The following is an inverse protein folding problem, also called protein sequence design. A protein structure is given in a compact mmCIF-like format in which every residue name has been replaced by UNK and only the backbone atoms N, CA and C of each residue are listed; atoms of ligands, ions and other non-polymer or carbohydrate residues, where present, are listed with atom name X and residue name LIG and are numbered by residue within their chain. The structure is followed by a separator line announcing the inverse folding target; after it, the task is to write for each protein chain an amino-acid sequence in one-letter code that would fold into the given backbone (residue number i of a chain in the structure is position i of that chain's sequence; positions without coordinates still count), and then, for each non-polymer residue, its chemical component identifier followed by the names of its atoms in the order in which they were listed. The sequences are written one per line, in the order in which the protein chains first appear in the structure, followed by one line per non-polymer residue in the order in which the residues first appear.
data_IF_164695124877
#
_entry.id   IF_164695124877
#
_cell.length_a   1.000
_cell.length_b   1.000
_cell.length_c   1.000
_cell.angle_alpha   90.00
_cell.angle_beta   90.00
_cell.angle_gamma   90.00
#
_symmetry.space_group_name_H-M   'P 1'
#
loop_
_entity.id
_entity.type
_entity.pdbx_description
1 polymer ?
#
# COMPACT_ATOMS: atom_id res chain seq x y z
N UNK A 1 -8.81 3.88 -38.07
CA UNK A 1 -9.69 3.25 -39.12
C UNK A 1 -11.01 2.21 -38.00
N UNK A 2 -11.86 2.91 -38.07
CA UNK A 2 -13.25 1.26 -37.63
C UNK A 2 -13.64 0.55 -39.21
N UNK A 3 -12.47 -0.11 -38.57
CA UNK A 3 -12.96 -1.62 -39.34
C UNK A 3 -14.88 -1.80 -39.60
N UNK A 4 -15.06 -2.33 -40.38
CA UNK A 4 -16.57 -2.54 -40.91
C UNK A 4 -17.10 -3.56 -40.16
N UNK A 5 -17.66 -3.65 -38.81
CA UNK A 5 -18.37 -4.67 -37.93
C UNK A 5 -18.70 -5.79 -38.85
N UNK A 6 -19.84 -5.81 -40.03
CA UNK A 6 -19.94 -6.64 -40.95
C UNK A 6 -18.98 -7.07 -42.07
N UNK A 7 -17.43 -6.96 -41.93
CA UNK A 7 -16.33 -7.66 -42.91
C UNK A 7 -16.55 -8.78 -42.56
N UNK A 8 -16.03 -9.71 -43.16
CA UNK A 8 -15.83 -11.10 -43.69
C UNK A 8 -14.61 -11.55 -42.25
N UNK A 9 -14.02 -10.58 -41.98
CA UNK A 9 -12.62 -10.55 -41.07
C UNK A 9 -13.39 -10.58 -40.27
N UNK A 10 -13.97 -9.97 -39.35
CA UNK A 10 -14.52 -9.11 -38.28
C UNK A 10 -15.44 -10.46 -38.03
N UNK A 11 -16.92 -10.88 -38.91
CA UNK A 11 -17.17 -12.26 -38.32
C UNK A 11 -16.52 -13.34 -38.30
N UNK A 12 -15.97 -13.94 -38.93
CA UNK A 12 -14.21 -14.34 -38.77
C UNK A 12 -13.87 -14.81 -37.39
N UNK A 13 -13.16 -13.52 -37.06
CA UNK A 13 -12.65 -13.52 -35.74
C UNK A 13 -13.74 -13.69 -34.61
N UNK A 14 -15.05 -13.09 -34.31
CA UNK A 14 -15.79 -12.96 -33.90
C UNK A 14 -16.26 -14.32 -33.12
N UNK A 15 -16.62 -15.40 -34.08
CA UNK A 15 -17.01 -16.60 -34.50
C UNK A 15 -15.95 -17.66 -33.92
N UNK A 16 -14.18 -17.23 -34.07
CA UNK A 16 -13.37 -17.77 -33.57
C UNK A 16 -13.26 -17.64 -32.22
N UNK A 17 -13.37 -16.24 -31.44
CA UNK A 17 -13.36 -15.98 -30.31
C UNK A 17 -14.87 -16.82 -29.41
N UNK A 18 -15.83 -16.86 -29.89
CA UNK A 18 -16.98 -17.59 -29.65
C UNK A 18 -16.77 -19.21 -29.35
N UNK A 19 -15.68 -19.63 -29.98
CA UNK A 19 -15.89 -20.99 -30.53
C UNK A 19 -14.80 -21.62 -29.55
N UNK A 20 -13.83 -20.77 -29.12
CA UNK A 20 -12.88 -20.65 -28.26
C UNK A 20 -12.93 -20.52 -26.48
N UNK A 21 -13.94 -19.60 -26.44
CA UNK A 21 -14.96 -19.63 -25.15
C UNK A 21 -15.51 -21.15 -24.63
N UNK A 22 -16.33 -21.02 -26.07
CA UNK A 22 -17.63 -22.71 -26.24
C UNK A 22 -16.23 -23.93 -25.58
N UNK A 23 -14.94 -23.86 -26.33
CA UNK A 23 -13.73 -24.73 -25.97
C UNK A 23 -13.44 -24.83 -24.46
N UNK A 24 -13.25 -23.35 -24.36
CA UNK A 24 -12.55 -23.19 -22.59
C UNK A 24 -13.56 -23.70 -21.65
N UNK A 25 -15.01 -23.52 -22.12
CA UNK A 25 -15.90 -23.78 -21.02
C UNK A 25 -16.03 -25.11 -21.07
N UNK A 26 -16.57 -25.79 -22.29
CA UNK A 26 -16.69 -27.39 -22.14
C UNK A 26 -15.05 -28.46 -21.57
N UNK A 27 -14.03 -27.66 -21.71
CA UNK A 27 -12.55 -28.13 -20.73
C UNK A 27 -12.77 -27.84 -19.24
N UNK A 28 -13.36 -27.01 -19.02
CA UNK A 28 -13.87 -26.54 -17.32
C UNK A 28 -15.05 -26.90 -16.74
N UNK A 29 -15.73 -28.00 -17.74
CA UNK A 29 -16.80 -28.61 -17.12
C UNK A 29 -16.60 -29.31 -15.37
N UNK A 30 -17.61 -29.61 -14.94
CA UNK A 30 -17.37 -30.36 -13.66
C UNK A 30 -16.87 -31.91 -13.42
N UNK A 31 -17.49 -32.07 -14.90
CA UNK A 31 -17.52 -33.43 -15.46
C UNK A 31 -15.96 -33.84 -15.57
N UNK A 32 -15.16 -32.67 -16.00
CA UNK A 32 -13.87 -33.45 -17.05
C UNK A 32 -13.35 -33.23 -15.91
N UNK A 33 -12.52 -34.21 -15.44
CA UNK A 33 -11.48 -35.08 -14.87
C UNK A 33 -10.01 -35.17 -15.50
N UNK A 34 -8.62 -35.56 -15.18
CA UNK A 34 -7.72 -35.17 -15.41
C UNK A 34 -7.32 -36.82 -14.75
N UNK A 35 -6.18 -37.68 -15.21
CA UNK A 35 -5.96 -38.75 -14.91
C UNK A 35 -5.35 -38.89 -13.35
N UNK A 36 -4.96 -37.68 -13.31
CA UNK A 36 -4.31 -37.33 -11.68
C UNK A 36 -5.73 -36.99 -10.27
N UNK A 37 -7.00 -37.01 -11.02
CA UNK A 37 -8.14 -36.78 -10.71
C UNK A 37 -8.25 -35.13 -10.24
N UNK A 38 -7.27 -34.37 -11.25
CA UNK A 38 -7.64 -32.72 -10.68
C UNK A 38 -8.57 -32.26 -11.70
N UNK A 39 -9.74 -31.74 -11.37
CA UNK A 39 -10.91 -30.63 -11.90
C UNK A 39 -10.22 -30.38 -13.03
N UNK A 40 -10.75 -30.84 -14.79
CA UNK A 40 -10.19 -29.69 -15.28
C UNK A 40 -10.64 -28.53 -15.30
N UNK A 41 -11.56 -27.66 -14.46
CA UNK A 41 -11.97 -26.13 -14.30
C UNK A 41 -10.61 -25.75 -13.31
N UNK A 42 -10.27 -26.30 -12.73
CA UNK A 42 -8.82 -26.06 -12.06
C UNK A 42 -7.09 -25.87 -13.00
N UNK A 43 -7.75 -26.99 -13.55
CA UNK A 43 -6.07 -26.94 -14.85
C UNK A 43 -6.29 -25.82 -15.67
N UNK A 44 -7.76 -25.91 -16.48
CA UNK A 44 -7.87 -24.31 -17.53
C UNK A 44 -7.96 -23.42 -17.03
N UNK A 45 -8.60 -23.00 -15.73
CA UNK A 45 -8.58 -21.43 -14.88
C UNK A 45 -6.75 -21.12 -14.74
N UNK A 46 -5.89 -22.18 -13.92
CA UNK A 46 -4.79 -22.24 -13.86
C UNK A 46 -4.02 -21.78 -15.27
N UNK A 47 -4.03 -22.42 -16.30
CA UNK A 47 -3.01 -22.02 -17.06
C UNK A 47 -3.74 -20.83 -17.79
N UNK A 48 -5.03 -20.42 -17.88
CA UNK A 48 -5.22 -18.94 -18.44
C UNK A 48 -4.62 -17.94 -17.76
N UNK A 49 -4.55 -18.17 -15.89
CA UNK A 49 -4.23 -17.00 -15.22
C UNK A 49 -2.83 -16.69 -15.52
N UNK A 50 -2.08 -18.07 -15.23
CA UNK A 50 -0.43 -18.38 -15.73
C UNK A 50 -0.12 -17.85 -17.11
N UNK A 51 -0.92 -17.45 -18.52
CA UNK A 51 -0.50 -17.45 -19.49
C UNK A 51 -0.45 -15.68 -19.46
N UNK A 52 -2.02 -15.28 -19.09
CA UNK A 52 -1.86 -13.75 -18.78
C UNK A 52 -0.85 -12.90 -18.23
N UNK A 53 -0.31 -13.51 -17.10
CA UNK A 53 0.82 -12.97 -16.49
C UNK A 53 2.17 -13.36 -17.52
N UNK A 54 1.98 -13.81 -18.32
CA UNK A 54 3.30 -14.47 -19.44
C UNK A 54 3.63 -13.59 -20.21
N UNK A 55 4.48 -12.62 -20.57
CA UNK A 55 4.45 -11.53 -21.74
C UNK A 55 5.33 -12.83 -23.05
N UNK A 56 4.47 -13.06 -24.02
CA UNK A 56 5.22 -14.01 -25.19
C UNK A 56 5.57 -13.03 -26.49
N UNK A 57 6.39 -12.02 -26.76
CA UNK A 57 6.93 -11.32 -27.72
C UNK A 57 5.28 -11.04 -28.39
N UNK A 58 4.25 -10.55 -27.50
CA UNK A 58 2.78 -9.99 -28.02
C UNK A 58 2.98 -8.81 -26.92
N UNK A 59 2.17 -7.99 -27.74
CA UNK A 59 1.44 -6.72 -26.78
C UNK A 59 0.96 -6.95 -25.36
N UNK A 60 1.55 -7.08 -24.27
CA UNK A 60 1.05 -6.84 -22.92
C UNK A 60 -0.14 -7.03 -22.44
N UNK A 61 -0.61 -5.40 -22.78
CA UNK A 61 -1.75 -4.84 -22.43
C UNK A 61 -2.76 -5.64 -23.44
N UNK A 62 -2.48 -5.68 -24.52
CA UNK A 62 -3.85 -6.55 -25.12
C UNK A 62 -3.94 -8.01 -25.14
N UNK A 63 -2.64 -8.60 -24.98
CA UNK A 63 -2.65 -9.78 -24.53
C UNK A 63 -3.65 -9.85 -22.91
N UNK A 64 -3.28 -9.36 -22.19
CA UNK A 64 -3.95 -9.44 -20.99
C UNK A 64 -5.15 -9.23 -20.79
N UNK A 65 -5.67 -8.39 -21.42
CA UNK A 65 -7.22 -7.97 -21.64
C UNK A 65 -7.72 -9.05 -22.53
N UNK A 66 -7.18 -10.04 -23.64
CA UNK A 66 -7.60 -10.75 -24.23
C UNK A 66 -8.18 -12.27 -23.23
N UNK A 67 -6.87 -12.36 -22.50
CA UNK A 67 -7.22 -13.60 -21.43
C UNK A 67 -8.64 -12.81 -19.96
N UNK A 68 -8.47 -12.06 -19.65
CA UNK A 68 -9.21 -11.21 -19.09
C UNK A 68 -10.46 -11.48 -19.51
N UNK A 69 -10.95 -10.98 -20.83
CA UNK A 69 -12.04 -11.76 -21.27
C UNK A 69 -12.30 -13.27 -21.21
N UNK A 70 -11.16 -14.05 -21.47
CA UNK A 70 -12.34 -15.56 -21.16
C UNK A 70 -11.79 -16.12 -19.95
N UNK A 71 -11.50 -15.74 -19.02
CA UNK A 71 -11.55 -15.88 -17.79
C UNK A 71 -13.25 -15.45 -17.17
N UNK A 72 -13.32 -13.85 -17.56
CA UNK A 72 -14.76 -13.48 -16.86
C UNK A 72 -15.49 -14.11 -17.40
N UNK A 73 -15.29 -14.90 -18.80
CA UNK A 73 -16.72 -14.93 -19.53
C UNK A 73 -16.64 -16.76 -18.98
N UNK A 74 -15.73 -17.03 -18.37
CA UNK A 74 -15.30 -18.50 -17.92
C UNK A 74 -16.34 -18.95 -16.09
N UNK A 75 -15.86 -17.78 -15.46
CA UNK A 75 -16.57 -17.61 -14.40
C UNK A 75 -18.07 -17.20 -14.55
N UNK A 76 -18.43 -16.33 -15.37
CA UNK A 76 -19.81 -16.39 -15.32
C UNK A 76 -20.41 -17.56 -15.92
N UNK A 77 -20.24 -18.75 -15.96
CA UNK A 77 -20.59 -19.77 -16.23
C UNK A 77 -22.26 -20.35 -15.12
N UNK A 78 -23.31 -20.00 -15.38
CA UNK A 78 -24.69 -20.36 -14.71
C UNK A 78 -24.38 -21.98 -14.13
N UNK A 79 -24.81 -21.92 -12.74
CA UNK A 79 -25.33 -23.54 -12.27
C UNK A 79 -23.88 -23.65 -11.98
N UNK A 80 -22.62 -23.07 -11.80
CA UNK A 80 -21.63 -23.83 -10.94
C UNK A 80 -21.10 -23.09 -9.90
N UNK A 81 -21.70 -22.25 -9.43
CA UNK A 81 -21.25 -21.07 -8.83
C UNK A 81 -19.92 -22.11 -7.63
N UNK A 82 -21.12 -23.33 -6.52
CA UNK A 82 -20.46 -24.11 -5.49
C UNK A 82 -19.48 -24.55 -6.15
N UNK A 83 -18.77 -24.87 -7.23
CA UNK A 83 -17.47 -25.85 -7.86
C UNK A 83 -17.02 -24.97 -8.06
N UNK A 84 -17.18 -23.62 -8.17
CA UNK A 84 -15.67 -22.71 -8.63
C UNK A 84 -15.66 -22.01 -6.99
N UNK A 85 -16.38 -22.02 -6.11
CA UNK A 85 -15.99 -21.17 -4.99
C UNK A 85 -15.55 -22.56 -4.28
N UNK A 86 -16.03 -23.82 -4.26
CA UNK A 86 -15.52 -24.24 -3.10
C UNK A 86 -14.39 -25.33 -3.89
N UNK A 87 -13.83 -26.02 -4.98
CA UNK A 87 -13.23 -26.35 -5.15
C UNK A 87 -12.10 -25.72 -6.10
N UNK A 88 -12.22 -25.08 -7.12
CA UNK A 88 -11.16 -24.30 -8.15
C UNK A 88 -10.40 -23.47 -7.57
N UNK A 89 -11.36 -22.44 -7.21
CA UNK A 89 -10.69 -20.76 -6.62
C UNK A 89 -9.87 -20.85 -5.55
N UNK A 90 -10.20 -21.93 -4.00
CA UNK A 90 -8.82 -21.94 -3.20
C UNK A 90 -7.74 -22.38 -3.64
N UNK A 91 -7.77 -22.64 -4.30
CA UNK A 91 -6.55 -23.81 -4.48
C UNK A 91 -5.46 -23.33 -6.13
N UNK A 92 -6.52 -21.55 -6.17
CA UNK A 92 -5.53 -20.55 -7.31
C UNK A 92 -5.72 -19.51 -6.99
N UNK A 93 -5.35 -18.94 -5.84
CA UNK A 93 -5.61 -17.67 -4.85
C UNK A 93 -4.77 -17.17 -5.60
N UNK A 94 -2.88 -18.22 -5.04
CA UNK A 94 -1.90 -17.16 -5.64
C UNK A 94 -1.80 -16.75 -7.05
N UNK A 95 -2.22 -17.99 -7.81
CA UNK A 95 -2.43 -17.23 -9.57
C UNK A 95 -3.31 -15.64 -9.84
N UNK A 96 -4.39 -16.11 -9.17
CA UNK A 96 -5.76 -15.60 -9.28
C UNK A 96 -5.08 -14.09 -8.96
N UNK A 97 -4.35 -13.87 -7.62
CA UNK A 97 -3.88 -12.76 -7.00
C UNK A 97 -2.90 -11.76 -8.21
N UNK A 98 -1.96 -12.88 -8.61
CA UNK A 98 -0.84 -12.37 -9.73
C UNK A 98 -1.19 -11.90 -11.12
N UNK A 99 -2.40 -12.51 -11.30
CA UNK A 99 -3.25 -12.32 -12.51
C UNK A 99 -3.46 -10.73 -12.04
N UNK A 100 -4.35 -10.92 -11.27
CA UNK A 100 -5.17 -9.39 -10.83
C UNK A 100 -4.25 -8.60 -10.41
N UNK A 101 -3.13 -8.83 -10.23
CA UNK A 101 -1.95 -7.27 -9.40
C UNK A 101 -2.03 -6.45 -11.14
N UNK A 102 -1.86 -7.43 -12.50
CA UNK A 102 -0.97 -7.20 -13.75
C UNK A 102 -2.57 -6.47 -14.04
N UNK A 103 -4.15 -6.40 -14.08
CA UNK A 103 -4.78 -5.83 -14.79
C UNK A 103 -4.55 -4.54 -14.14
N UNK A 104 -5.13 -3.82 -15.23
CA UNK A 104 -5.81 -2.35 -15.51
C UNK A 104 -6.88 -1.64 -14.37
N UNK A 105 -7.07 -0.62 -13.58
CA UNK A 105 -8.45 -0.33 -13.16
C UNK A 105 -9.32 -0.77 -13.14
N UNK A 106 -10.25 -0.56 -14.47
CA UNK A 106 -11.21 -1.29 -14.77
C UNK A 106 -11.53 -2.29 -15.03
N UNK A 107 -10.77 -3.45 -15.42
CA UNK A 107 -10.24 -5.13 -15.56
C UNK A 107 -10.44 -5.11 -13.91
N UNK A 108 -9.29 -5.04 -12.94
CA UNK A 108 -9.50 -4.81 -11.63
C UNK A 108 -10.90 -4.83 -11.00
N UNK A 109 -12.18 -3.80 -11.02
CA UNK A 109 -13.00 -4.04 -10.64
C UNK A 109 -13.72 -4.52 -11.23
N UNK A 110 -14.31 -4.66 -12.53
CA UNK A 110 -14.73 -5.85 -13.26
C UNK A 110 -14.63 -7.18 -12.50
N UNK A 111 -13.58 -7.94 -12.26
CA UNK A 111 -12.75 -8.92 -11.95
C UNK A 111 -13.37 -8.87 -10.44
N UNK A 112 -13.59 -8.28 -9.79
CA UNK A 112 -14.06 -8.33 -8.41
C UNK A 112 -14.83 -8.35 -7.99
N UNK A 113 -16.13 -7.63 -9.01
CA UNK A 113 -17.81 -7.88 -8.77
C UNK A 113 -17.74 -9.43 -9.39
N UNK A 114 -17.16 -9.80 -10.42
CA UNK A 114 -17.03 -10.88 -10.84
C UNK A 114 -17.03 -12.02 -9.83
N UNK A 115 -16.34 -11.92 -8.48
CA UNK A 115 -15.72 -12.13 -7.91
C UNK A 115 -16.69 -12.46 -6.56
N UNK A 116 -17.54 -11.09 -6.24
CA UNK A 116 -18.04 -10.97 -5.21
C UNK A 116 -19.19 -11.34 -5.57
N UNK A 117 -19.73 -11.32 -6.93
CA UNK A 117 -21.37 -12.02 -7.61
C UNK A 117 -20.68 -13.74 -7.48
N UNK A 118 -19.91 -14.44 -7.76
CA UNK A 118 -19.25 -15.97 -7.78
C UNK A 118 -19.27 -16.40 -6.15
N UNK A 119 -18.94 -15.67 -5.11
CA UNK A 119 -18.77 -16.16 -3.83
C UNK A 119 -20.09 -15.86 -2.99
N UNK A 120 -20.80 -14.89 -2.99
CA UNK A 120 -21.78 -14.67 -2.13
C UNK A 120 -21.77 -14.63 -1.11
N UNK A 121 -20.24 -13.98 -0.80
CA UNK A 121 -19.35 -14.13 1.11
C UNK A 121 -19.62 -15.58 1.50
N UNK A 122 -19.33 -16.34 0.80
CA UNK A 122 -19.48 -18.05 1.57
C UNK A 122 -18.07 -18.35 1.65
N UNK A 123 -17.42 -18.05 0.92
CA UNK A 123 -15.42 -18.56 1.23
C UNK A 123 -14.87 -17.41 1.42
N UNK A 124 -15.32 -16.00 0.85
CA UNK A 124 -14.48 -15.03 1.29
C UNK A 124 -13.26 -14.43 -0.10
N UNK A 125 -13.15 -14.97 -0.84
CA UNK A 125 -12.74 -15.02 -1.88
C UNK A 125 -12.10 -13.63 -2.53
N UNK A 126 -13.60 -13.06 -2.66
CA UNK A 126 -13.54 -10.97 -3.09
C UNK A 126 -12.65 -10.52 -1.80
N UNK A 127 -12.93 -11.10 -0.75
CA UNK A 127 -12.28 -10.11 0.61
C UNK A 127 -10.83 -10.18 0.84
N UNK A 128 -10.09 -12.02 0.53
CA UNK A 128 -9.30 -11.77 0.52
C UNK A 128 -8.26 -11.30 -0.95
N UNK A 129 -8.59 -11.15 -2.19
CA UNK A 129 -8.23 -10.57 -3.64
C UNK A 129 -8.07 -8.90 -2.46
N UNK A 130 -8.96 -8.40 -2.17
CA UNK A 130 -9.39 -7.23 -1.73
C UNK A 130 -7.77 -6.90 -0.70
N UNK A 131 -8.00 -7.90 0.40
CA UNK A 131 -6.87 -7.51 1.39
C UNK A 131 -5.89 -7.27 0.99
N UNK A 132 -5.37 -8.74 -0.11
CA UNK A 132 -3.93 -8.41 -0.77
C UNK A 132 -3.69 -7.06 -1.84
N UNK A 133 -4.53 -6.63 -2.22
CA UNK A 133 -4.28 -5.51 -3.14
C UNK A 133 -3.76 -4.28 -1.90
N UNK A 134 -4.65 -4.36 -0.76
CA UNK A 134 -4.13 -3.06 0.56
C UNK A 134 -2.96 -3.51 0.73
N UNK A 135 -2.66 -4.87 1.09
CA UNK A 135 -0.84 -5.23 1.30
C UNK A 135 -0.33 -5.25 0.25
N UNK A 136 -0.64 -4.95 -0.78
CA UNK A 136 0.28 -4.56 -1.83
C UNK A 136 0.70 -3.06 -1.53
N UNK A 137 -0.21 -2.21 -1.74
CA UNK A 137 -0.34 -0.49 -1.53
C UNK A 137 0.54 -0.31 0.04
N UNK A 138 0.34 -1.33 0.99
CA UNK A 138 0.72 -1.44 2.16
C UNK A 138 2.73 -1.46 2.09
N UNK A 139 3.05 -2.64 1.43
CA UNK A 139 4.16 -2.48 0.91
C UNK A 139 4.86 -1.24 -0.18
N UNK A 140 3.75 -1.10 -1.19
CA UNK A 140 4.66 0.55 -1.74
C UNK A 140 4.61 1.40 -1.06
N UNK A 141 3.53 1.48 -0.54
CA UNK A 141 4.20 2.82 0.89
C UNK A 141 5.46 2.45 1.59
N UNK A 142 6.02 1.77 2.38
CA UNK A 142 6.78 0.96 2.68
C UNK A 142 8.21 1.25 1.80
N UNK A 143 8.33 0.83 0.64
CA UNK A 143 8.82 1.55 -0.23
C UNK A 143 9.45 2.58 -0.39
N UNK A 144 8.44 3.50 -0.40
CA UNK A 144 8.66 5.12 -0.80
C UNK A 144 9.35 5.53 0.50
N UNK A 145 9.33 5.03 1.96
CA UNK A 145 9.73 5.48 3.12
C UNK A 145 11.23 5.19 2.81
N UNK A 146 11.80 4.38 2.24
CA UNK A 146 13.33 3.73 2.00
C UNK A 146 14.03 4.99 1.58
N UNK A 147 14.75 5.69 1.95
CA UNK A 147 16.04 6.66 1.54
C UNK A 147 16.95 5.85 0.88
N UNK A 148 16.88 4.79 0.59
CA UNK A 148 18.31 3.84 0.21
C UNK A 148 17.61 3.58 -1.46
N UNK A 149 15.97 3.39 -2.01
CA UNK A 149 15.93 3.08 -3.32
C UNK A 149 16.12 4.25 -3.55
N UNK A 150 16.46 3.79 -5.25
CA UNK A 150 16.00 4.53 -6.25
C UNK A 150 15.43 5.20 -6.91
N UNK A 151 15.20 6.57 -7.12
CA UNK A 151 14.72 7.28 -7.53
C UNK A 151 13.78 6.92 -8.59
N UNK A 152 13.71 6.08 -9.12
CA UNK A 152 13.03 5.14 -10.81
C UNK A 152 11.97 4.44 -9.81
N UNK A 153 12.18 3.57 -9.01
CA UNK A 153 11.27 2.57 -8.15
C UNK A 153 10.38 3.30 -7.51
N UNK A 154 10.67 4.54 -6.98
CA UNK A 154 10.14 5.51 -6.52
C UNK A 154 8.84 5.88 -7.18
N UNK A 155 9.08 6.82 -8.36
CA UNK A 155 8.03 7.02 -9.14
C UNK A 155 6.83 5.89 -9.58
N UNK A 156 7.30 4.38 -9.43
CA UNK A 156 6.63 3.31 -9.94
C UNK A 156 6.17 3.15 -8.92
N UNK A 157 6.16 3.21 -7.53
CA UNK A 157 5.70 2.60 -6.47
C UNK A 157 4.35 3.68 -6.05
N UNK A 158 5.07 5.17 -5.92
CA UNK A 158 4.01 6.22 -6.09
C UNK A 158 2.78 6.03 -7.07
N UNK A 159 2.88 5.43 -8.14
CA UNK A 159 2.13 5.12 -9.44
C UNK A 159 0.79 3.98 -8.54
N UNK A 160 1.72 2.79 -8.13
CA UNK A 160 1.31 2.10 -7.39
C UNK A 160 0.15 1.75 -6.74
N UNK A 161 0.43 3.42 -5.78
CA UNK A 161 -0.41 3.56 -4.39
C UNK A 161 -1.58 4.53 -4.72
N UNK A 162 -1.39 5.23 -6.03
CA UNK A 162 -2.37 6.05 -6.23
C UNK A 162 -3.26 5.08 -7.33
N UNK A 163 -2.90 4.02 -7.84
CA UNK A 163 -3.80 2.89 -8.81
C UNK A 163 -4.30 2.46 -7.42
N UNK A 164 -4.38 1.77 -6.46
CA UNK A 164 -4.72 1.40 -5.25
C UNK A 164 -5.77 2.05 -4.56
N UNK A 165 -4.90 3.57 -4.34
CA UNK A 165 -5.88 4.42 -3.77
C UNK A 165 -7.50 4.50 -4.55
N UNK A 166 -6.91 4.71 -5.80
CA UNK A 166 -7.69 4.57 -7.17
C UNK A 166 -9.46 3.66 -6.90
N UNK A 167 -8.78 2.71 -7.07
CA UNK A 167 -9.39 1.40 -6.47
C UNK A 167 -10.09 1.30 -5.86
N UNK A 168 -10.13 1.57 -4.17
CA UNK A 168 -10.59 1.49 -3.28
C UNK A 168 -12.12 2.82 -3.58
N UNK A 169 -11.60 3.62 -3.42
CA UNK A 169 -12.23 4.93 -4.08
C UNK A 169 -13.51 4.17 -4.71
N UNK A 170 -12.99 3.52 -6.09
CA UNK A 170 -14.39 3.23 -7.04
C UNK A 170 -15.20 2.38 -6.29
N UNK A 171 -14.82 1.43 -5.71
CA UNK A 171 -15.28 0.36 -4.75
C UNK A 171 -16.46 0.96 -3.54
N UNK A 172 -15.83 1.88 -3.15
CA UNK A 172 -16.89 2.72 -1.95
C UNK A 172 -17.57 3.76 -2.83
N UNK A 173 -17.77 4.05 -3.89
CA UNK A 173 -17.90 4.99 -4.51
C UNK A 173 -19.29 4.43 -5.30
N UNK A 174 -19.09 3.41 -5.97
CA UNK A 174 -20.12 2.46 -6.93
C UNK A 174 -21.37 1.57 -5.50
N UNK A 175 -22.38 2.31 -6.43
CA UNK A 175 -23.57 1.53 -5.51
C UNK A 175 -23.82 -0.09 -5.56
N UNK A 176 -22.97 -0.78 -6.34
CA UNK A 176 -22.79 -2.32 -6.44
C UNK A 176 -21.83 -2.66 -5.22
N UNK A 177 -20.86 -2.08 -5.15
CA UNK A 177 -19.86 -2.86 -4.36
C UNK A 177 -19.37 -2.08 -3.09
N UNK A 178 -19.97 -1.28 -2.80
CA UNK A 178 -19.67 -0.04 -1.40
C UNK A 178 -20.42 -0.73 -0.34
N UNK A 179 -21.40 -1.47 -0.63
CA UNK A 179 -21.94 -1.91 1.07
C UNK A 179 -21.25 -3.07 0.83
N UNK A 180 -20.33 -4.03 -0.08
CA UNK A 180 -19.74 -5.14 0.52
C UNK A 180 -18.48 -4.48 0.70
N UNK A 181 -17.87 -3.56 0.59
CA UNK A 181 -16.51 -3.00 0.46
C UNK A 181 -16.59 -2.47 1.85
N UNK A 182 -17.68 -1.58 2.13
CA UNK A 182 -17.43 -1.35 4.14
C UNK A 182 -17.86 -2.57 4.88
N UNK A 183 -18.69 -3.47 4.62
CA UNK A 183 -18.91 -4.84 5.28
C UNK A 183 -17.23 -5.15 5.48
N UNK A 184 -16.90 -5.71 4.12
CA UNK A 184 -15.20 -6.44 4.02
C UNK A 184 -14.23 -5.23 5.35
N UNK A 185 -14.11 -4.09 5.45
CA UNK A 185 -13.96 -3.32 6.10
C UNK A 185 -14.45 -3.41 7.55
N UNK A 186 -15.32 -3.45 7.80
CA UNK A 186 -15.82 -3.76 9.54
C UNK A 186 -15.48 -5.14 9.84
N UNK A 187 -15.71 -6.50 9.02
CA UNK A 187 -15.69 -7.81 9.21
C UNK A 187 -14.56 -8.29 9.46
N UNK A 188 -12.99 -7.73 8.74
CA UNK A 188 -12.07 -8.07 8.71
C UNK A 188 -11.04 -7.18 9.22
N UNK A 189 -11.10 -7.50 10.45
CA UNK A 189 -9.54 -6.75 11.35
C UNK A 189 -8.67 -6.13 10.91
N UNK A 190 -7.97 -7.65 10.75
CA UNK A 190 -6.44 -7.44 9.55
C UNK A 190 -6.77 -6.41 8.43
N UNK A 191 -7.99 -6.23 7.80
CA UNK A 191 -8.11 -5.42 6.64
C UNK A 191 -7.96 -4.15 7.07
N UNK A 192 -8.75 -3.49 8.18
CA UNK A 192 -8.95 -2.62 8.87
C UNK A 192 -7.66 -1.75 9.29
N UNK A 193 -6.86 -2.97 10.00
CA UNK A 193 -5.82 -2.73 10.52
C UNK A 193 -4.36 -2.60 9.39
N UNK A 194 -4.37 -3.19 8.20
CA UNK A 194 -3.30 -2.89 7.08
C UNK A 194 -3.74 -1.31 6.67
N UNK A 195 -5.30 -1.07 6.55
CA UNK A 195 -5.20 0.27 5.66
C UNK A 195 -4.96 1.17 6.94
N UNK A 196 -5.18 1.25 8.01
CA UNK A 196 -5.09 2.50 8.75
C UNK A 196 -3.63 2.44 8.85
N UNK A 197 -2.62 1.29 8.73
CA UNK A 197 -1.42 1.47 8.94
C UNK A 197 -0.87 2.34 7.92
N UNK A 198 -1.47 1.62 6.39
CA UNK A 198 -1.28 2.72 5.06
C UNK A 198 -1.70 3.67 5.43
N UNK A 199 -2.56 4.28 5.93
CA UNK A 199 -2.90 5.62 6.09
C UNK A 199 -2.22 6.42 6.82
N UNK A 200 -1.49 5.90 8.38
CA UNK A 200 -0.48 6.49 8.75
C UNK A 200 0.74 6.72 8.24
N UNK A 201 1.28 6.13 7.44
CA UNK A 201 2.12 5.83 6.60
C UNK A 201 2.14 6.53 5.41
N UNK A 202 1.07 7.21 5.02
CA UNK A 202 0.75 8.24 4.06
C UNK A 202 0.89 9.97 4.45
N UNK A 203 0.49 9.66 6.41
CA UNK A 203 0.13 10.72 6.85
C UNK A 203 1.74 11.05 7.07
N UNK A 204 2.45 10.31 7.86
CA UNK A 204 4.14 10.21 8.15
C UNK A 204 5.30 10.76 7.35
N UNK A 205 4.55 10.37 5.84
CA UNK A 205 5.30 10.58 4.45
C UNK A 205 4.86 11.96 4.32
N UNK A 206 3.81 12.80 4.57
CA UNK A 206 3.20 13.55 3.69
C UNK A 206 2.80 13.61 3.03
N UNK A 207 2.37 12.35 2.27
CA UNK A 207 1.83 12.24 0.55
C UNK A 207 0.68 12.24 0.69
N UNK A 208 0.62 13.64 -0.68
CA UNK A 208 -1.18 13.91 -0.77
C UNK A 208 -1.56 13.40 -1.94
N UNK A 209 -2.99 12.52 -1.71
CA UNK A 209 -3.74 12.07 -2.59
C UNK A 209 -5.13 11.98 -2.98
N UNK A 210 -5.27 12.37 -4.38
CA UNK A 210 -6.69 13.06 -4.72
C UNK A 210 -7.79 12.22 -4.06
N UNK A 211 -7.74 11.11 -4.20
CA UNK A 211 -8.52 9.66 -3.87
C UNK A 211 -8.81 9.78 -2.36
N UNK A 212 -7.58 9.62 -1.09
CA UNK A 212 -7.10 9.64 -0.07
C UNK A 212 -8.66 10.49 0.90
N UNK A 213 -8.63 11.72 0.31
CA UNK A 213 -9.71 12.63 1.19
C UNK A 213 -10.99 11.78 0.60
N UNK A 214 -11.17 11.68 -0.13
CA UNK A 214 -12.47 10.98 -0.87
C UNK A 214 -12.73 9.75 0.09
N UNK A 215 -11.82 8.58 0.17
CA UNK A 215 -12.17 7.23 0.89
C UNK A 215 -12.18 7.90 2.01
N UNK A 216 -11.37 8.68 2.75
CA UNK A 216 -11.53 8.91 4.96
C UNK A 216 -12.99 9.68 4.64
N UNK A 217 -13.44 10.24 3.84
CA UNK A 217 -14.67 10.99 3.87
C UNK A 217 -16.36 10.26 3.94
N UNK A 218 -15.65 9.12 2.57
CA UNK A 218 -16.75 7.76 2.93
C UNK A 218 -16.85 7.42 4.08
N UNK A 219 -15.53 6.67 4.67
CA UNK A 219 -15.81 5.85 5.81
C UNK A 219 -15.86 6.33 6.83
N UNK A 220 -15.47 7.92 7.07
CA UNK A 220 -16.07 8.65 8.20
C UNK A 220 -17.69 8.98 8.61
N UNK A 221 -18.68 7.99 7.52
CA UNK A 221 -20.31 8.17 7.86
C UNK A 221 -20.09 6.80 8.73
N UNK A 222 -19.46 5.90 8.63
CA UNK A 222 -19.41 4.63 8.99
C UNK A 222 -19.26 4.69 10.73
N UNK A 223 -20.05 4.51 11.52
CA UNK A 223 -19.86 4.20 13.01
C UNK A 223 -19.29 3.12 13.28
N UNK A 224 -19.60 1.88 12.48
CA UNK A 224 -18.99 0.44 13.12
C UNK A 224 -17.29 0.49 12.68
N UNK A 225 -16.69 1.41 12.33
CA UNK A 225 -15.04 1.18 11.79
C UNK A 225 -14.45 0.59 12.92
N UNK A 226 -13.40 -0.01 12.93
CA UNK A 226 -12.16 -0.77 13.84
C UNK A 226 -11.77 1.14 14.09
N UNK A 227 -10.98 0.92 15.86
CA UNK A 227 -10.67 2.09 16.40
C UNK A 227 -9.50 2.54 15.82
N UNK A 228 -8.08 2.12 15.14
CA UNK A 228 -7.17 2.73 14.67
C UNK A 228 -7.70 2.80 13.34
N UNK A 229 -8.96 2.37 12.05
CA UNK A 229 -8.97 3.19 11.28
C UNK A 229 -9.63 3.96 11.77
N UNK A 230 -10.93 4.23 12.27
CA UNK A 230 -11.23 5.90 12.80
C UNK A 230 -9.94 6.74 12.84
N UNK A 231 -9.22 6.34 13.60
CA UNK A 231 -8.19 7.26 13.72
C UNK A 231 -7.45 7.86 13.08
N UNK A 232 -6.75 7.41 11.73
CA UNK A 232 -6.00 7.05 10.88
C UNK A 232 -7.00 7.89 9.67
N UNK A 233 -8.44 7.74 9.58
CA UNK A 233 -9.05 8.75 8.79
C UNK A 233 -9.81 9.87 9.49
N UNK A 234 -9.62 10.10 10.57
CA UNK A 234 -9.90 11.20 11.34
C UNK A 234 -8.71 12.40 11.07
N UNK A 235 -7.20 11.53 11.00
CA UNK A 235 -5.97 12.53 10.68
C UNK A 235 -6.06 13.05 9.22
N UNK A 236 -6.76 11.77 8.32
CA UNK A 236 -6.54 12.06 6.94
C UNK A 236 -7.45 13.26 6.46
N UNK A 237 -8.41 13.39 7.49
CA UNK A 237 -9.91 14.48 6.93
C UNK A 237 -8.82 16.01 7.84
N UNK A 238 -8.09 15.79 8.42
CA UNK A 238 -7.22 16.88 9.12
C UNK A 238 -5.84 17.32 8.03
N UNK A 239 -5.59 16.66 7.68
CA UNK A 239 -3.99 16.86 7.02
C UNK A 239 -5.02 17.07 5.61
N UNK A 240 -6.72 17.03 4.96
CA UNK A 240 -6.73 17.30 4.12
C UNK A 240 -7.17 18.68 4.06
N UNK A 241 -7.19 19.65 5.10
CA UNK A 241 -7.49 21.20 5.26
C UNK A 241 -6.45 21.79 5.07
N UNK A 242 -5.25 21.24 5.08
CA UNK A 242 -4.41 21.90 5.29
C UNK A 242 -3.38 21.82 3.60
N UNK A 243 -3.98 21.50 2.81
CA UNK A 243 -3.15 21.20 1.29
C UNK A 243 -4.73 22.25 0.59
N UNK A 244 -5.86 21.79 0.47
CA UNK A 244 -6.67 22.60 -0.37
C UNK A 244 -6.39 24.14 -0.61
N UNK A 245 -6.98 24.66 -1.50
CA UNK A 245 -7.27 25.95 -1.34
C UNK A 245 -8.39 26.39 -0.64
N UNK A 246 -8.21 26.61 1.01
CA UNK A 246 -9.09 25.54 1.76
C UNK A 246 -10.66 26.79 1.24
N UNK A 247 -11.78 26.20 0.65
CA UNK A 247 -12.96 26.29 1.02
C UNK A 247 -13.50 26.30 2.41
N UNK A 248 -14.38 27.00 2.83
CA UNK A 248 -15.23 26.73 4.10
C UNK A 248 -16.02 25.45 3.71
N UNK A 249 -16.69 24.92 2.34
CA UNK A 249 -17.58 24.16 2.20
C UNK A 249 -16.37 22.82 2.74
N UNK A 250 -15.24 22.48 2.16
CA UNK A 250 -14.04 22.06 2.36
C UNK A 250 -14.03 21.48 3.63
N UNK A 251 -13.74 22.45 4.40
CA UNK A 251 -13.15 22.67 5.84
C UNK A 251 -14.44 21.97 6.62
N UNK A 252 -15.73 22.37 6.56
CA UNK A 252 -16.86 21.82 7.20
C UNK A 252 -16.90 20.23 7.21
N UNK A 253 -16.53 19.84 5.55
CA UNK A 253 -17.16 18.39 5.25
C UNK A 253 -15.70 17.70 5.71
N UNK A 254 -14.70 17.89 6.41
CA UNK A 254 -13.62 17.54 6.51
C UNK A 254 -13.52 17.03 7.99
N UNK A 255 -13.50 18.60 8.67
CA UNK A 255 -13.41 18.74 10.43
C UNK A 255 -14.33 18.35 11.18
N UNK A 256 -15.61 18.29 11.12
CA UNK A 256 -16.97 17.83 11.85
C UNK A 256 -16.97 16.40 11.79
N UNK A 257 -16.55 16.34 10.64
CA UNK A 257 -16.23 14.46 11.01
C UNK A 257 -15.23 14.21 11.46
N UNK A 258 -13.99 14.82 11.51
CA UNK A 258 -12.61 14.60 12.05
C UNK A 258 -12.79 14.12 13.33
N UNK A 259 -13.40 15.58 13.94
CA UNK A 259 -13.71 15.87 15.61
C UNK A 259 -14.21 15.28 16.27
N UNK A 260 -15.64 14.50 15.46
CA UNK A 260 -16.28 13.51 16.24
C UNK A 260 -15.47 12.11 16.19
N UNK A 261 -15.15 12.04 15.46
CA UNK A 261 -14.44 10.32 14.97
C UNK A 261 -13.18 10.27 16.45
N UNK A 262 -12.59 11.54 16.43
CA UNK A 262 -11.48 11.89 17.69
C UNK A 262 -11.99 11.67 19.21
N UNK A 263 -13.56 12.24 19.50
CA UNK A 263 -14.18 12.27 20.46
C UNK A 263 -15.10 11.14 20.85
N UNK A 264 -15.18 10.29 19.58
CA UNK A 264 -15.71 8.96 19.91
C UNK A 264 -14.67 7.94 20.34
N UNK A 265 -13.22 8.45 20.22
CA UNK A 265 -12.36 7.22 20.15
C UNK A 265 -12.05 6.82 21.93
N UNK A 266 -11.72 5.64 21.95
CA UNK A 266 -10.81 5.24 23.21
C UNK A 266 -9.69 6.16 23.52
N UNK A 267 -9.33 6.33 24.66
CA UNK A 267 -7.42 6.74 24.97
C UNK A 267 -6.63 6.22 24.78
N UNK A 268 -6.86 5.02 24.49
CA UNK A 268 -5.56 3.87 24.14
C UNK A 268 -6.01 3.77 22.49
N UNK A 269 -6.41 4.65 21.83
CA UNK A 269 -6.49 4.42 20.56
C UNK A 269 -5.82 5.90 19.71
N UNK A 270 -5.44 6.89 20.56
CA UNK A 270 -5.17 8.11 20.50
C UNK A 270 -3.61 7.99 20.47
N UNK A 271 -3.07 8.52 19.32
CA UNK A 271 -1.51 8.91 19.30
C UNK A 271 -1.47 10.46 19.41
N UNK A 272 -0.78 10.88 20.78
CA UNK A 272 -1.44 12.12 21.69
C UNK A 272 -0.20 13.51 20.33
N UNK A 273 0.92 12.75 20.28
CA UNK A 273 1.91 13.47 19.69
C UNK A 273 1.16 13.90 17.63
N UNK A 274 0.53 12.60 17.62
CA UNK A 274 0.54 12.70 15.49
C UNK A 274 -1.11 13.88 15.67
N UNK A 275 -2.29 13.70 17.11
CA UNK A 275 -3.39 14.29 17.05
C UNK A 275 -2.83 15.95 17.07
N UNK A 276 -1.94 16.10 18.29
CA UNK A 276 -1.42 17.45 18.27
C UNK A 276 -0.45 18.17 16.78
N UNK A 277 0.12 17.22 16.48
CA UNK A 277 0.92 17.51 15.14
C UNK A 277 -0.28 18.04 14.21
N UNK A 278 -1.03 17.20 13.45
CA UNK A 278 -2.19 17.56 12.94
C UNK A 278 -3.18 18.44 13.18
N UNK A 279 -3.66 18.96 14.42
CA UNK A 279 -4.31 19.91 14.76
C UNK A 279 -3.76 21.05 14.80
N UNK A 280 -2.55 21.33 15.08
CA UNK A 280 -1.52 22.35 14.97
C UNK A 280 -1.65 22.93 13.51
N UNK A 281 -1.22 21.79 12.57
CA UNK A 281 -1.04 22.34 11.35
C UNK A 281 -2.60 22.60 10.50
N UNK A 282 -3.40 22.00 11.28
CA UNK A 282 -5.06 22.38 10.42
C UNK A 282 -5.24 23.82 10.54
N UNK A 283 -5.05 24.12 12.42
CA UNK A 283 -4.98 25.73 13.04
C UNK A 283 -4.33 26.86 11.91
N UNK A 284 -3.16 26.39 12.26
CA UNK A 284 -2.43 27.05 11.17
C UNK A 284 -2.94 27.53 9.45
N UNK A 285 -2.72 26.54 9.08
CA UNK A 285 -3.41 26.73 7.50
C UNK A 285 -4.73 27.74 7.54
N UNK A 286 -6.00 26.89 8.52
CA UNK A 286 -7.00 28.20 8.37
C UNK A 286 -6.84 29.49 9.28
N UNK A 287 -6.54 29.71 9.88
CA UNK A 287 -5.84 31.33 10.10
C UNK A 287 -5.01 31.81 9.18
N UNK A 288 -4.05 31.18 8.10
CA UNK A 288 -3.61 31.78 7.16
C UNK A 288 -4.49 31.98 6.21
N UNK A 289 -5.25 31.06 6.01
CA UNK A 289 -6.82 31.11 4.87
C UNK A 289 -7.57 32.38 4.94
N UNK A 290 -7.29 33.50 4.00
CA UNK A 290 -9.01 34.54 4.96
C UNK A 290 -9.79 34.33 4.20
N UNK A 291 -9.98 33.21 3.12
CA UNK A 291 -11.48 32.50 2.55
C UNK A 291 -12.15 31.41 3.46
N UNK A 292 -10.95 31.18 4.53
CA UNK A 292 -11.50 30.19 5.02
C UNK A 292 -12.14 30.76 6.61
N UNK A 293 -11.60 31.97 6.86
CA UNK A 293 -11.89 32.97 7.83
C UNK A 293 -13.31 33.70 8.01
N UNK A 294 -12.95 34.34 6.63
CA UNK A 294 -14.37 35.06 6.19
C UNK A 294 -15.64 34.34 6.21
N UNK A 295 -15.56 32.69 5.43
CA UNK A 295 -16.68 31.80 5.62
C UNK A 295 -17.23 31.10 6.75
N UNK A 296 -16.20 31.39 8.01
CA UNK A 296 -16.49 30.64 9.07
C UNK A 296 -17.64 31.09 9.66
N UNK A 297 -18.31 30.26 10.05
CA UNK A 297 -20.11 30.10 10.27
C UNK A 297 -20.05 29.70 12.43
N UNK A 298 -21.18 30.33 12.73
CA UNK A 298 -21.23 30.08 14.33
C UNK A 298 -20.58 28.27 14.64
N UNK A 299 -21.28 27.45 13.85
CA UNK A 299 -21.27 26.15 13.84
C UNK A 299 -19.76 25.65 13.91
N UNK A 300 -18.87 26.02 12.84
CA UNK A 300 -17.65 25.57 12.86
C UNK A 300 -16.94 26.41 13.92
N UNK A 301 -17.16 27.58 13.96
CA UNK A 301 -16.20 28.61 15.43
C UNK A 301 -16.44 27.47 16.71
N UNK A 302 -17.98 26.99 17.27
CA UNK A 302 -17.99 26.20 18.18
C UNK A 302 -17.72 24.74 17.97
N UNK A 303 -17.46 24.12 17.14
CA UNK A 303 -16.92 23.32 16.69
C UNK A 303 -14.97 23.22 16.75
N UNK A 304 -14.72 24.40 16.25
CA UNK A 304 -13.46 24.64 16.75
C UNK A 304 -12.99 24.83 18.18
N UNK A 305 -13.75 25.97 18.89
CA UNK A 305 -13.59 25.94 20.18
C UNK A 305 -13.76 24.52 20.86
N UNK A 306 -14.75 23.82 20.96
CA UNK A 306 -15.07 22.17 21.31
C UNK A 306 -13.46 21.67 20.98
N UNK A 307 -12.88 21.80 19.87
CA UNK A 307 -11.78 21.10 19.54
C UNK A 307 -10.71 21.60 20.21
N UNK A 308 -10.33 22.74 20.79
CA UNK A 308 -9.53 23.05 21.44
C UNK A 308 -9.84 23.20 23.13
N UNK A 309 -11.09 23.08 23.15
CA UNK A 309 -11.39 22.01 24.98
C UNK A 309 -11.27 20.90 24.97
N UNK A 310 -10.86 20.28 24.29
CA UNK A 310 -11.34 18.54 24.40
C UNK A 310 -9.43 18.67 24.55
N UNK A 311 -8.65 19.35 23.81
CA UNK A 311 -7.05 18.81 23.68
C UNK A 311 -6.49 18.84 25.24
N UNK A 312 -6.61 20.06 25.74
CA UNK A 312 -6.37 19.83 27.19
C UNK A 312 -6.83 18.80 28.39
N UNK A 313 -8.32 18.35 28.11
CA UNK A 313 -8.52 17.23 28.76
C UNK A 313 -7.94 15.84 28.62
N UNK A 314 -6.95 15.64 27.87
CA UNK A 314 -6.63 14.46 26.93
C UNK A 314 -5.22 14.71 27.57
N UNK A 315 -4.45 16.03 28.10
CA UNK A 315 -3.37 16.24 28.20
C UNK A 315 -2.41 16.62 27.18
N UNK A 316 -3.31 17.03 26.15
CA UNK A 316 -2.86 17.24 24.76
C UNK A 316 -2.05 18.64 25.01
N UNK A 317 -1.75 19.03 26.03
CA UNK A 317 -1.37 20.56 25.98
C UNK A 317 -0.67 21.50 25.03
N UNK A 318 0.41 20.54 24.21
CA UNK A 318 1.45 21.25 23.24
C UNK A 318 1.30 22.02 21.64
N UNK A 319 0.06 21.45 21.55
CA UNK A 319 -0.82 21.58 20.12
C UNK A 319 -0.48 23.13 19.47
N UNK A 320 0.04 23.99 20.47
CA UNK A 320 -0.07 25.30 19.78
C UNK A 320 1.38 26.20 19.80
N UNK A 321 2.74 25.32 19.43
CA UNK A 321 3.19 26.00 18.42
C UNK A 321 3.13 26.50 17.15
N UNK A 322 1.20 27.07 17.00
CA UNK A 322 1.02 27.52 15.99
C UNK A 322 1.82 28.95 16.60
N UNK A 323 2.44 29.85 15.31
CA UNK A 323 2.99 31.31 15.40
C UNK A 323 1.70 32.26 16.22
N UNK A 324 2.32 33.25 17.18
CA UNK A 324 1.64 33.89 18.02
C UNK A 324 0.64 34.73 17.00
N UNK A 325 0.79 35.06 15.80
CA UNK A 325 -0.15 35.87 15.35
C UNK A 325 -1.10 35.14 14.01
N UNK A 326 -0.87 33.95 13.49
CA UNK A 326 -2.21 33.48 12.90
C UNK A 326 -3.16 32.75 13.83
N UNK A 327 -2.74 32.19 15.12
CA UNK A 327 -3.73 31.87 15.96
C UNK A 327 -4.09 33.04 16.70
N UNK A 328 -3.80 33.90 17.10
CA UNK A 328 -4.85 35.21 17.64
C UNK A 328 -5.62 35.75 16.30
N UNK A 329 -5.32 35.36 15.22
CA UNK A 329 -6.31 35.85 14.21
C UNK A 329 -7.40 34.86 14.17
N UNK A 330 -7.24 33.42 14.37
CA UNK A 330 -7.92 32.49 14.42
C UNK A 330 -8.90 33.25 15.78
N UNK A 331 -8.45 33.19 16.61
CA UNK A 331 -9.19 33.37 18.23
C UNK A 331 -9.53 34.48 17.56
N UNK A 332 -9.30 35.85 17.33
CA UNK A 332 -10.19 37.18 17.10
C UNK A 332 -11.47 36.65 16.14
N UNK A 333 -11.49 36.19 14.84
CA UNK A 333 -12.56 35.72 14.29
C UNK A 333 -13.48 35.41 15.16
N UNK A 334 -13.19 34.21 15.55
CA UNK A 334 -13.84 33.14 16.83
C UNK A 334 -14.95 34.35 17.65
N UNK A 335 -13.99 35.51 18.05
CA UNK A 335 -14.52 36.03 19.11
C UNK A 335 -15.83 36.54 18.77
N UNK A 336 -15.67 37.26 17.38
CA UNK A 336 -16.60 38.10 16.73
C UNK A 336 -17.92 37.20 16.45
N UNK A 337 -17.63 36.36 16.05
CA UNK A 337 -18.97 35.48 15.57
C UNK A 337 -19.53 34.82 16.98
N UNK A 338 -18.87 34.06 17.78
CA UNK A 338 -19.35 33.64 18.94
C UNK A 338 -19.74 34.90 20.21
N UNK A 339 -19.55 36.32 19.68
CA UNK A 339 -20.33 36.90 21.09
C UNK A 339 -22.14 37.29 20.42
N UNK A 340 -22.37 37.01 21.56
CA UNK A 340 -22.42 37.54 22.78
C UNK A 340 -22.59 35.62 23.83
N UNK A 341 -22.21 34.81 23.38
CA UNK A 341 -22.29 33.58 23.41
C UNK A 341 -21.08 33.31 24.59
N UNK A 342 -20.32 31.75 24.43
CA UNK A 342 -19.35 31.36 25.52
C UNK A 342 -17.74 32.06 25.11
N UNK A 343 -17.75 33.44 25.34
CA UNK A 343 -16.15 34.21 25.28
C UNK A 343 -15.34 33.84 26.30
N UNK A 344 -15.78 33.84 27.47
CA UNK A 344 -15.15 33.07 28.49
C UNK A 344 -14.53 31.77 28.38
N UNK A 345 -14.57 30.80 27.64
CA UNK A 345 -14.16 29.96 27.20
C UNK A 345 -13.38 29.49 26.58
N UNK A 346 -13.45 30.51 25.34
CA UNK A 346 -12.16 30.97 24.29
C UNK A 346 -10.82 31.33 25.52
N UNK A 347 -11.48 32.41 26.36
CA UNK A 347 -10.26 33.27 26.95
C UNK A 347 -9.62 31.91 27.68
N UNK A 348 -10.34 31.31 28.43
CA UNK A 348 -9.93 30.08 28.98
C UNK A 348 -9.30 29.34 28.56
N UNK A 349 -8.94 28.98 26.96
CA UNK A 349 -8.56 27.86 26.48
C UNK A 349 -7.29 29.24 25.43
N UNK A 350 -7.73 30.21 25.85
CA UNK A 350 -5.96 30.82 25.07
C UNK A 350 -5.35 31.17 26.28
N UNK A 351 -5.56 31.30 27.35
CA UNK A 351 -4.83 31.45 28.81
C UNK A 351 -3.71 29.94 28.69
N UNK A 352 -4.41 28.53 28.26
CA UNK A 352 -3.48 27.45 28.70
C UNK A 352 -3.01 27.27 27.74
N UNK A 353 -3.22 27.99 26.50
CA UNK A 353 -2.11 27.94 25.36
C UNK A 353 -1.08 28.43 25.10
N UNK A 354 0.10 27.85 25.32
CA UNK A 354 1.67 28.38 25.53
C UNK A 354 2.42 28.24 23.98
N UNK A 355 2.85 29.45 23.52
CA UNK A 355 3.45 29.95 22.33
C UNK A 355 4.78 28.91 22.24
N UNK A 356 5.37 28.12 21.49
CA UNK A 356 6.91 27.17 21.09
C UNK A 356 7.34 28.04 19.76
N UNK A 357 8.30 27.69 19.23
CA UNK A 357 9.18 28.06 18.12
C UNK A 357 8.91 27.40 16.77
N UNK A 358 8.61 28.08 15.95
CA UNK A 358 8.19 27.90 14.86
C UNK A 358 8.73 26.77 14.42
N UNK A 359 8.21 25.50 13.87
CA UNK A 359 8.64 24.46 13.01
C UNK A 359 8.76 24.84 12.09
N UNK A 360 9.59 24.86 11.00
CA UNK A 360 9.28 24.73 9.52
C UNK A 360 8.63 23.54 8.67
N UNK A 361 6.95 23.49 8.32
CA UNK A 361 6.69 23.00 7.47
C UNK A 361 7.23 22.12 6.14
N UNK A 362 8.00 20.68 6.81
CA UNK A 362 8.13 19.65 5.55
C UNK A 362 7.25 19.82 4.27
N UNK A 363 7.70 20.11 3.01
CA UNK A 363 7.25 20.15 2.14
C UNK A 363 6.60 18.94 1.57
N UNK A 364 5.40 18.82 1.37
CA UNK A 364 4.17 17.72 1.03
C UNK A 364 5.04 16.83 -0.52
N UNK A 365 3.99 15.89 -0.57
CA UNK A 365 4.86 15.02 -1.63
C UNK A 365 3.41 14.47 -2.75
N UNK A 366 3.06 15.30 -3.62
CA UNK A 366 2.02 14.98 -4.44
C UNK A 366 2.11 13.49 -4.79
N UNK A 367 0.99 12.77 -5.12
CA UNK A 367 1.15 11.30 -5.74
C UNK A 367 0.37 11.82 -7.08
N UNK A 368 1.69 11.22 -8.38
CA UNK A 368 0.69 11.43 -9.62
C UNK A 368 0.40 10.45 -9.91
N UNK A 369 -1.01 11.26 -10.36
CA UNK A 369 -1.85 10.69 -10.95
C UNK A 369 -1.27 9.59 -12.42
N UNK A 370 -0.08 10.13 -13.36
CA UNK A 370 0.17 9.80 -14.42
C UNK A 370 1.32 9.68 -14.41
N UNK A 371 1.91 8.33 -15.35
CA UNK A 371 3.16 8.05 -14.97
C UNK A 371 3.93 8.96 -16.36
N UNK A 372 5.05 10.06 -15.94
CA UNK A 372 5.75 10.09 -16.96
C UNK A 372 7.28 9.29 -16.70
N UNK A 373 7.20 8.94 -17.78
CA UNK A 373 8.91 8.13 -17.71
C UNK A 373 9.65 8.70 -18.95
N UNK A 374 11.43 9.04 -19.03
CA UNK A 374 11.97 8.78 -19.68
C UNK A 374 11.53 7.59 -20.50
N UNK A 375 12.50 7.33 -21.80
CA UNK A 375 12.41 6.07 -22.62
C UNK A 375 13.89 5.31 -21.72
N UNK A 376 14.88 6.49 -21.37
CA UNK A 376 15.75 5.53 -20.57
C UNK A 376 15.73 5.03 -19.26
N UNK A 377 14.65 5.69 -18.42
CA UNK A 377 14.33 5.31 -17.21
C UNK A 377 13.22 4.12 -17.35
N UNK A 378 12.49 3.96 -18.50
CA UNK A 378 11.77 2.31 -18.72
C UNK A 378 12.90 1.43 -18.69
N UNK A 379 13.80 1.71 -19.86
CA UNK A 379 14.91 0.72 -20.23
C UNK A 379 15.62 0.05 -18.80
N UNK A 380 16.07 1.36 -18.05
CA UNK A 380 16.75 0.25 -17.20
C UNK A 380 15.47 -0.12 -15.47
N UNK A 381 14.46 0.40 -15.94
CA UNK A 381 13.06 -0.44 -15.09
C UNK A 381 13.08 -2.40 -15.58
N UNK A 382 13.26 -2.32 -17.11
CA UNK A 382 13.10 -3.31 -18.00
C UNK A 382 14.48 -4.44 -17.95
N UNK A 383 15.59 -3.45 -17.35
CA UNK A 383 16.74 -4.89 -17.41
C UNK A 383 16.83 -5.15 -16.33
N UNK A 384 16.79 -6.72 -16.29
CA UNK A 384 16.80 -7.47 -15.40
C UNK A 384 17.69 -7.40 -14.35
N UNK A 385 17.42 -7.31 -12.73
CA UNK A 385 18.78 -6.85 -11.99
C UNK A 385 19.52 -7.45 -12.65
N UNK A 386 20.79 -6.96 -12.45
CA UNK A 386 22.63 -7.92 -12.80
C UNK A 386 22.98 -8.35 -11.48
N UNK A 387 22.62 -9.46 -11.03
CA UNK A 387 22.88 -9.75 -10.01
C UNK A 387 24.18 -9.29 -9.35
N UNK A 388 24.71 -8.86 -8.47
CA UNK A 388 26.09 -8.45 -8.08
C UNK A 388 26.68 -9.76 -7.50
N UNK A 389 27.75 -10.07 -7.95
CA UNK A 389 28.49 -11.44 -7.71
C UNK A 389 28.13 -11.60 -6.33
N UNK A 390 28.14 -11.83 -5.57
CA UNK A 390 27.67 -12.40 -4.27
C UNK A 390 28.78 -13.42 -4.07
N UNK A 391 29.78 -12.62 -2.97
CA UNK A 391 31.00 -13.95 -2.93
C UNK A 391 30.32 -14.45 -2.07
N UNK A 392 30.51 -15.73 -1.83
CA UNK A 392 29.86 -16.74 -1.36
C UNK A 392 29.86 -16.57 0.52
N UNK A 393 29.23 -16.38 1.01
CA UNK A 393 29.09 -16.19 2.58
C UNK A 393 30.07 -17.73 2.91
N UNK A 394 31.09 -17.26 3.41
CA UNK A 394 32.16 -17.65 4.32
C UNK A 394 30.99 -18.38 5.33
N UNK A 395 30.52 -19.54 5.56
CA UNK A 395 30.03 -20.11 6.19
C UNK A 395 31.18 -20.68 7.66
N UNK A 396 30.84 -19.70 8.54
CA UNK A 396 32.17 -20.24 9.76
C UNK A 396 31.81 -21.88 10.03
N UNK A 397 32.86 -22.18 9.91
CA UNK A 397 33.26 -23.80 10.45
C UNK A 397 32.66 -24.40 11.19
N UNK A 398 32.05 -23.23 12.11
CA UNK A 398 31.52 -23.60 13.84
C UNK A 398 30.17 -23.32 14.04
N UNK A 399 29.32 -23.68 12.65
CA UNK A 399 27.90 -23.65 12.82
C UNK A 399 27.37 -25.31 11.95
N UNK A 400 28.31 -25.93 11.37
CA UNK A 400 28.33 -27.61 10.75
C UNK A 400 28.50 -28.54 11.85
N UNK A 401 28.14 -28.66 12.83
CA UNK A 401 28.29 -30.31 13.75
C UNK A 401 28.32 -31.14 13.03
N UNK A 402 28.09 -31.73 11.56
CA UNK A 402 27.75 -32.54 11.24
C UNK A 402 28.04 -33.00 9.90
N UNK A 403 29.10 -31.65 9.46
CA UNK A 403 29.83 -31.36 8.21
C UNK A 403 31.53 -31.79 8.46
N UNK A 404 31.52 -32.16 9.90
CA UNK A 404 33.06 -33.33 9.99
C UNK A 404 33.49 -34.33 9.64
N UNK A 405 32.02 -34.98 9.05
CA UNK A 405 32.16 -36.75 9.27
C UNK A 405 32.97 -37.73 7.95
N UNK A 406 33.20 -36.26 6.99
CA UNK A 406 32.92 -36.56 5.28
C UNK A 406 34.36 -36.32 4.03
N UNK A 407 35.41 -35.99 5.31
CA UNK A 407 36.78 -36.06 4.69
C UNK A 407 37.64 -36.43 5.36
N UNK A 408 38.21 -37.85 5.59
CA UNK A 408 39.29 -37.97 5.09
C UNK A 408 39.44 -40.10 5.56
N UNK A 409 40.05 -40.36 4.30
CA UNK A 409 40.64 -41.42 4.08
C UNK A 409 41.49 -42.33 5.80
N UNK A 410 40.89 -43.52 6.63
CA UNK A 410 41.68 -43.57 7.84
C UNK A 410 43.22 -44.74 7.71
N UNK A 411 43.92 -43.74 7.20
CA UNK A 411 45.15 -43.98 7.10
C UNK A 411 46.11 -42.91 6.88
N UNK A 412 46.39 -42.17 8.23
CA UNK A 412 47.59 -41.25 8.61
C UNK A 412 47.81 -41.97 10.34
N UNK A 413 48.31 -42.74 10.31
CA UNK A 413 49.30 -43.25 11.88
C UNK A 413 50.54 -42.28 11.74
N UNK A 414 50.55 -41.14 11.65
CA UNK A 414 51.84 -40.33 12.34
C UNK A 414 51.24 -39.47 13.40
N UNK A 415 51.84 -38.87 14.88
CA UNK A 415 51.55 -38.21 15.84
C UNK A 415 52.43 -36.92 15.13
N UNK A 416 51.71 -36.32 15.63
CA UNK A 416 52.93 -34.86 16.60
C UNK A 416 51.48 -34.35 17.27
N UNK A 417 52.07 -33.33 18.09
CA UNK A 417 51.09 -33.49 19.51
C UNK A 417 50.66 -32.06 19.21
N UNK A 418 49.64 -32.07 20.10
CA UNK A 418 48.85 -31.02 20.50
C UNK A 418 49.62 -29.71 20.29
N UNK A 419 48.97 -28.88 18.84
CA UNK A 419 49.40 -27.62 19.16
C UNK A 419 48.31 -26.75 19.76
N UNK A 420 47.94 -26.30 20.88
CA UNK A 420 47.18 -25.76 21.72
C UNK A 420 47.98 -24.42 21.35
N UNK A 421 47.11 -23.46 21.05
CA UNK A 421 47.54 -21.54 20.42
C UNK A 421 47.91 -21.31 19.55
N UNK A 422 47.14 -21.28 18.22
CA UNK A 422 47.72 -20.52 16.75
C UNK A 422 45.99 -19.85 16.43
N UNK A 423 45.55 -19.55 17.16
CA UNK A 423 44.17 -18.20 17.33
C UNK A 423 44.97 -16.70 16.91
N UNK A 424 45.69 -16.69 15.84
CA UNK A 424 46.28 -15.38 15.68
C UNK A 424 44.63 -14.66 15.79
N UNK A 425 44.85 -13.67 17.02
CA UNK A 425 43.67 -12.55 17.44
C UNK A 425 44.29 -11.36 16.39
N UNK A 426 43.61 -11.51 15.09
CA UNK A 426 43.98 -10.07 14.61
C UNK A 426 43.41 -9.05 15.28
N UNK A 427 43.82 -8.45 16.20
CA UNK A 427 43.64 -6.76 16.60
C UNK A 427 43.50 -6.01 15.27
N UNK A 428 42.53 -5.08 15.68
CA UNK A 428 41.81 -3.98 14.38
C UNK A 428 42.70 -3.42 13.41
N UNK A 429 42.80 -3.60 11.99
CA UNK A 429 43.80 -3.23 11.18
C UNK A 429 44.56 -3.88 10.53
N UNK A 430 45.27 -4.99 11.51
CA UNK A 430 46.35 -5.77 11.11
C UNK A 430 46.32 -6.51 9.23
N UNK A 431 45.58 -6.32 8.83
CA UNK A 431 45.55 -6.55 7.01
C UNK A 431 46.08 -5.60 6.13
N UNK A 432 45.96 -4.31 6.67
CA UNK A 432 46.29 -3.06 5.95
C UNK A 432 48.03 -3.17 6.16
N UNK A 433 48.52 -3.65 7.33
CA UNK A 433 49.90 -3.46 7.52
C UNK A 433 51.03 -4.31 6.98
N UNK A 434 50.08 -5.21 7.11
CA UNK A 434 50.17 -6.97 6.20
C UNK A 434 50.93 -6.60 4.54
N UNK A 435 49.87 -5.70 3.84
CA UNK A 435 49.96 -5.59 2.84
C UNK A 435 50.96 -4.51 2.37
N UNK A 436 51.20 -3.82 3.06
CA UNK A 436 52.32 -2.58 3.21
C UNK A 436 53.77 -3.21 3.31
N UNK A 437 54.13 -4.05 3.97
CA UNK A 437 54.80 -5.00 4.07
C UNK A 437 56.37 -5.56 2.90
N UNK A 438 57.19 -5.27 2.18
CA UNK A 438 57.39 -5.87 1.02
C UNK A 438 57.67 -7.45 1.26
N UNK A 439 58.20 -7.83 2.52
CA UNK A 439 58.45 -9.36 2.56
C UNK A 439 56.92 -10.23 1.96
N UNK A 440 55.69 -10.08 1.68
CA UNK A 440 54.33 -10.17 1.92
C UNK A 440 53.62 -9.97 0.47
N UNK A 441 54.93 -9.35 -0.66
CA UNK A 441 54.94 -9.82 -2.15
C UNK A 441 55.74 -10.67 -2.50
N UNK A 442 56.07 -11.53 -1.69
CA UNK A 442 56.45 -12.61 -2.51
C UNK A 442 55.64 -13.50 -3.29
N UNK A 443 56.11 -13.12 -4.67
CA UNK A 443 55.21 -14.15 -5.86
C UNK A 443 54.61 -15.52 -5.71
N UNK A 444 53.44 -15.74 -4.98
CA UNK A 444 53.31 -16.74 -5.51
C UNK A 444 52.57 -17.29 -7.14
N UNK A 445 53.49 -16.71 -7.92
CA UNK A 445 52.79 -17.36 -9.07
C UNK A 445 52.42 -19.01 -9.31
N UNK A 446 50.79 -18.63 -8.87
CA UNK A 446 50.16 -20.07 -9.58
C UNK A 446 49.59 -19.90 -10.85
N UNK A 447 50.39 -21.04 -11.96
CA UNK A 447 49.60 -20.61 -13.15
C UNK A 447 47.78 -21.14 -12.93
N UNK A 448 47.35 -20.85 -14.26
CA UNK A 448 46.01 -20.91 -14.30
C UNK A 448 45.83 -22.75 -14.55
N UNK A 449 44.90 -23.17 -13.93
CA UNK A 449 44.87 -24.46 -14.05
C UNK A 449 43.88 -24.85 -15.32
N UNK A 450 44.36 -25.22 -16.31
CA UNK A 450 43.53 -25.61 -17.31
C UNK A 450 42.70 -27.15 -16.87
N UNK A 451 41.35 -26.80 -17.00
CA UNK A 451 40.54 -27.57 -16.91
C UNK A 451 39.71 -27.46 -18.46
N UNK A 452 40.06 -28.80 -19.24
CA UNK A 452 39.15 -29.01 -20.31
C UNK A 452 37.39 -29.78 -19.75
#
# INVERSE_FOLDING_TARGET
MQYDQNSPQSMSAQRTRQTCIKVVRLLASPHVRTESGKAGSQIVLRALLEHGVKVNHRDPAYHLLQVFYLVNHLLQTEGQQSHWISTVMPCLLPETHAFFTMLDLESKLHFLKTLINLDHGLVGIAEWVFMEEVKHMFHGLHSLQDAMADDQFHTVAQLQVTVALHFIWDLLNETSTAAWCLTSIKTIPRLAQTMAQSFLLLIDGRIEATYLNRIAASLSKEPELDPDLKFSVALILLHAIQYSTISFTSFQASFMPSLRLLKELPAEHIDADLVEREMRATFSAISESEAALAGLDKESAEAILSALQWLPERDLMKVTDVGTDPFVKLCTSMMSILSPGPTDNLDSVRSRLIAADQIDAAASVELQEHLELSLQTLENLLQAPVRTPSTPKRKSPAQDVFGLVTLSPPTALLRSPTTTGLTKTYLKNDFRQLRQQPSARQNTSRLPSMHV
#
